data_IF_388185650577
#
_entry.id   IF_388185650577
#
_cell.length_a   1.000
_cell.length_b   1.000
_cell.length_c   1.000
_cell.angle_alpha   90.00
_cell.angle_beta   90.00
_cell.angle_gamma   90.00
#
_symmetry.space_group_name_H-M   'P 1'
#
loop_
_entity.id
_entity.type
_entity.pdbx_description
1 polymer ?
#
# COMPACT_ATOMS: atom_id res chain seq x y z
N UNK A 1 24.38 26.36 2.53
CA UNK A 1 22.93 25.03 1.88
C UNK A 1 23.63 23.69 3.19
N UNK A 2 22.46 23.91 3.90
CA UNK A 2 22.24 22.86 5.11
C UNK A 2 21.53 21.68 4.43
N UNK A 3 22.31 20.55 4.56
CA UNK A 3 22.18 19.33 4.44
C UNK A 3 20.90 18.73 5.62
N UNK A 4 19.97 19.15 5.59
CA UNK A 4 18.76 18.69 6.52
C UNK A 4 18.86 17.02 6.07
N UNK A 5 19.52 16.61 7.28
CA UNK A 5 19.74 14.93 8.16
C UNK A 5 18.45 14.80 8.22
N UNK A 6 17.28 14.74 7.63
CA UNK A 6 16.11 14.08 7.26
C UNK A 6 16.45 12.18 8.10
N UNK A 7 16.13 12.25 9.02
CA UNK A 7 15.57 10.64 9.81
C UNK A 7 14.86 10.04 8.67
N UNK A 8 13.85 10.74 7.96
CA UNK A 8 13.18 9.93 7.08
C UNK A 8 13.76 9.48 5.71
N UNK A 9 13.87 8.07 4.92
CA UNK A 9 14.27 7.94 3.82
C UNK A 9 13.75 8.56 2.98
N UNK A 10 14.26 9.26 2.08
CA UNK A 10 13.91 9.64 0.85
C UNK A 10 12.47 8.71 -0.19
N UNK A 11 11.62 9.66 -0.44
CA UNK A 11 10.27 9.21 -0.83
C UNK A 11 9.73 9.00 0.18
N UNK A 12 9.69 8.92 1.40
CA UNK A 12 8.91 8.47 2.50
C UNK A 12 8.13 9.46 2.91
N UNK A 13 6.92 9.87 3.94
CA UNK A 13 6.07 10.29 4.55
C UNK A 13 6.38 10.30 5.77
N UNK A 14 6.50 11.48 7.11
CA UNK A 14 6.44 11.01 8.69
C UNK A 14 5.44 9.81 8.95
N UNK A 15 4.62 9.52 8.43
CA UNK A 15 3.75 8.46 8.69
C UNK A 15 3.69 7.36 7.39
N UNK A 16 3.88 6.40 7.71
CA UNK A 16 3.80 4.65 6.48
C UNK A 16 2.59 4.06 7.60
N UNK A 17 2.00 3.87 6.52
CA UNK A 17 1.02 2.83 7.14
C UNK A 17 1.33 0.93 6.76
N UNK A 18 1.13 0.40 7.31
CA UNK A 18 1.52 -0.79 6.95
C UNK A 18 -0.34 -1.52 6.99
N UNK A 19 -0.56 -2.18 5.79
CA UNK A 19 -1.73 -3.21 5.30
C UNK A 19 -1.39 -4.79 5.62
N UNK A 20 -1.95 -5.27 6.46
CA UNK A 20 -1.71 -6.99 6.30
C UNK A 20 -2.93 -7.36 5.50
N UNK A 21 -2.74 -8.73 4.65
CA UNK A 21 -3.63 -8.80 4.08
C UNK A 21 -3.66 -10.06 3.91
N UNK A 22 -4.90 -10.73 3.13
CA UNK A 22 -4.59 -12.16 2.75
C UNK A 22 -3.57 -12.41 1.38
N UNK A 23 -3.46 -11.35 0.87
CA UNK A 23 -2.73 -11.44 -0.53
C UNK A 23 -2.18 -10.14 -0.71
N UNK A 24 -0.77 -9.89 -0.43
CA UNK A 24 -0.50 -8.46 -1.45
C UNK A 24 -0.35 -8.04 -2.54
N UNK A 25 -0.15 -9.20 -3.36
CA UNK A 25 -0.42 -8.96 -4.84
C UNK A 25 -1.75 -8.58 -4.94
N UNK A 26 -2.82 -9.14 -4.71
CA UNK A 26 -3.95 -8.88 -4.94
C UNK A 26 -4.68 -7.21 -4.54
N UNK A 27 -3.85 -7.21 -3.44
CA UNK A 27 -4.37 -5.75 -2.44
C UNK A 27 -3.50 -4.20 -3.63
N UNK A 28 -2.23 -4.65 -4.16
CA UNK A 28 -1.66 -4.05 -4.81
C UNK A 28 -2.42 -3.60 -6.02
N UNK A 29 -2.63 -4.76 -6.74
CA UNK A 29 -3.06 -4.82 -8.01
C UNK A 29 -4.90 -3.91 -8.26
N UNK A 30 -5.37 -3.83 -6.85
CA UNK A 30 -6.44 -3.30 -6.33
C UNK A 30 -5.68 -1.82 -6.44
N UNK A 31 -5.04 -1.52 -5.71
CA UNK A 31 -4.41 0.01 -5.63
C UNK A 31 -4.14 0.28 -6.42
N UNK A 32 -3.15 -0.04 -7.64
CA UNK A 32 -2.88 0.32 -8.74
C UNK A 32 -4.08 0.80 -9.69
N UNK A 33 -5.66 -0.21 -9.67
CA UNK A 33 -6.88 0.25 -10.27
C UNK A 33 -7.16 0.75 -9.89
N UNK A 34 -7.15 1.00 -8.61
CA UNK A 34 -8.52 2.18 -7.93
C UNK A 34 -7.86 3.48 -7.42
N UNK A 35 -6.59 3.48 -6.95
CA UNK A 35 -5.70 4.82 -6.74
C UNK A 35 -4.61 4.91 -7.93
N UNK A 36 -4.59 4.64 -8.59
CA UNK A 36 -3.38 4.68 -9.37
C UNK A 36 -2.33 4.68 -8.65
N UNK A 37 -1.88 3.47 -7.79
CA UNK A 37 -0.89 3.91 -7.32
C UNK A 37 0.28 2.99 -8.24
N UNK A 38 1.37 3.47 -7.58
CA UNK A 38 2.80 2.86 -8.16
C UNK A 38 3.60 1.74 -7.04
N UNK A 39 3.47 0.32 -7.98
CA UNK A 39 4.64 -0.46 -7.36
C UNK A 39 5.61 0.23 -6.93
N UNK A 40 6.59 -0.16 -6.11
CA UNK A 40 7.98 -0.12 -5.57
C UNK A 40 8.80 -1.15 -5.75
N UNK A 41 8.91 -1.92 -7.12
CA UNK A 41 9.22 -3.35 -7.58
C UNK A 41 10.61 -3.50 -6.67
N UNK A 42 11.44 -2.92 -6.97
CA UNK A 42 12.82 -3.22 -6.12
C UNK A 42 12.77 -3.45 -4.84
N UNK A 43 11.48 -2.89 -3.86
CA UNK A 43 11.63 -3.31 -2.57
C UNK A 43 10.86 -4.36 -1.87
N UNK A 44 10.64 -5.45 -2.80
CA UNK A 44 10.14 -6.60 -2.80
C UNK A 44 10.76 -7.98 -1.83
N UNK A 45 10.40 -8.32 -0.83
CA UNK A 45 10.77 -9.06 0.13
C UNK A 45 10.03 -10.37 0.18
N UNK A 46 10.72 -11.50 0.26
CA UNK A 46 9.67 -12.83 0.65
C UNK A 46 10.48 -13.50 1.99
N UNK A 47 9.31 -14.14 2.66
CA UNK A 47 9.85 -14.84 3.97
C UNK A 47 9.86 -16.31 3.18
N UNK A 48 11.20 -16.65 3.97
CA UNK A 48 11.29 -17.97 3.99
C UNK A 48 10.12 -19.53 3.31
N UNK A 49 9.07 -19.09 3.27
CA UNK A 49 7.77 -20.26 2.76
C UNK A 49 7.58 -19.44 1.85
N UNK A 50 8.04 -18.78 1.08
CA UNK A 50 7.53 -17.63 -0.71
C UNK A 50 6.35 -16.51 -0.31
N UNK A 51 5.74 -16.41 1.19
CA UNK A 51 4.74 -15.29 0.88
C UNK A 51 5.04 -14.06 0.59
N UNK A 52 4.89 -12.85 0.89
CA UNK A 52 5.29 -11.13 0.99
C UNK A 52 5.38 -11.04 2.30
N UNK A 53 6.89 -10.62 2.67
CA UNK A 53 7.25 -10.43 3.92
C UNK A 53 7.24 -8.92 3.82
N UNK A 54 7.33 -8.36 2.36
CA UNK A 54 7.39 -6.98 2.71
C UNK A 54 7.29 -6.41 0.49
N UNK A 55 6.21 -5.26 0.63
CA UNK A 55 5.70 -5.28 -0.44
C UNK A 55 5.54 -3.34 -0.48
N UNK A 56 5.40 -2.78 -1.50
CA UNK A 56 5.35 -1.17 -1.18
C UNK A 56 4.36 -0.32 -2.43
N UNK A 57 3.25 0.38 -2.02
CA UNK A 57 2.95 1.18 -3.04
C UNK A 57 2.98 2.48 -2.67
N UNK A 58 3.16 3.24 -3.79
CA UNK A 58 3.39 4.92 -3.41
C UNK A 58 2.16 5.24 -4.12
N UNK A 59 0.94 5.67 -3.24
CA UNK A 59 -0.03 6.41 -3.44
C UNK A 59 0.17 7.95 -3.35
N UNK A 60 0.08 9.23 -4.46
CA UNK A 60 0.39 10.42 -4.51
C UNK A 60 1.59 10.42 -3.80
N UNK A 61 1.75 10.90 -2.99
CA UNK A 61 3.31 11.51 -1.90
C UNK A 61 3.36 10.35 -1.02
N UNK A 62 2.38 9.63 -0.48
CA UNK A 62 2.73 8.33 0.58
C UNK A 62 3.29 7.40 -0.09
N UNK A 63 3.91 6.37 0.81
CA UNK A 63 3.91 4.85 0.64
C UNK A 63 2.95 4.21 1.92
N UNK A 64 2.56 3.15 1.40
CA UNK A 64 1.96 1.95 2.05
C UNK A 64 2.93 0.92 1.63
N UNK A 65 3.12 0.05 3.31
CA UNK A 65 3.70 -0.84 3.06
C UNK A 65 2.65 -2.10 3.27
N UNK A 66 2.72 -3.71 2.85
CA UNK A 66 1.68 -4.52 2.36
C UNK A 66 2.71 -5.81 2.48
N UNK A 67 1.52 -6.66 3.85
CA UNK A 67 2.14 -8.06 3.77
C UNK A 67 1.67 -8.90 3.61
N UNK A 68 1.75 -9.87 4.00
CA UNK A 68 0.79 -11.38 3.78
C UNK A 68 0.79 -11.85 5.10
N UNK A 69 -0.76 -12.15 5.09
CA UNK A 69 -1.02 -12.44 6.64
C UNK A 69 -0.97 -13.66 7.02
N UNK A 70 -0.59 -14.42 8.61
CA UNK A 70 -0.32 -15.64 8.23
C UNK A 70 -1.76 -16.48 8.96
N UNK A 71 -1.50 -17.51 8.75
CA UNK A 71 -3.29 -17.74 8.98
C UNK A 71 -3.74 -18.15 10.33
N UNK A 72 -3.03 -18.18 11.04
CA UNK A 72 -2.97 -17.56 12.27
C UNK A 72 -3.43 -16.31 13.03
N UNK A 73 -3.24 -15.72 12.31
CA UNK A 73 -3.03 -14.07 12.79
C UNK A 73 -5.28 -13.78 12.81
N UNK A 74 -5.43 -12.77 13.24
CA UNK A 74 -6.57 -12.10 12.83
C UNK A 74 -6.22 -10.82 12.43
N UNK A 75 -7.98 -11.06 11.26
CA UNK A 75 -7.69 -9.93 10.31
C UNK A 75 -7.80 -8.72 11.20
N UNK A 76 -6.96 -7.88 10.45
CA UNK A 76 -6.77 -6.16 10.73
C UNK A 76 -7.62 -5.27 10.11
N UNK A 77 -8.83 -4.64 10.28
CA UNK A 77 -9.12 -3.56 9.48
C UNK A 77 -8.15 -2.51 8.65
N UNK A 78 -7.87 -2.30 7.50
CA UNK A 78 -7.07 -0.86 7.92
C UNK A 78 -8.26 0.14 7.67
N UNK A 79 -7.72 1.00 7.66
CA UNK A 79 -8.31 2.29 8.09
C UNK A 79 -7.53 3.67 7.29
N UNK A 80 -7.49 4.30 6.42
CA UNK A 80 -6.75 4.59 5.77
C UNK A 80 -7.99 6.08 5.04
N UNK A 81 -7.46 7.36 5.33
CA UNK A 81 -7.76 8.66 4.61
C UNK A 81 -7.10 9.22 3.38
N UNK A 82 -7.71 8.52 2.18
CA UNK A 82 -6.84 9.19 1.18
C UNK A 82 -7.54 10.53 0.63
N UNK A 83 -6.77 11.52 0.09
CA UNK A 83 -7.23 12.70 -0.05
C UNK A 83 -6.54 12.71 -1.63
N UNK A 84 -7.75 12.13 -2.49
CA UNK A 84 -8.10 12.67 -4.18
C UNK A 84 -8.51 13.91 -4.31
N UNK A 85 -8.00 14.05 -6.00
CA UNK A 85 -8.70 15.38 -6.79
C UNK A 85 -10.37 15.10 -6.96
N UNK A 86 -10.45 14.16 -7.43
CA UNK A 86 -12.22 13.54 -8.04
C UNK A 86 -12.08 12.50 -7.04
N UNK A 87 -13.08 12.17 -6.44
CA UNK A 87 -13.30 11.24 -5.34
C UNK A 87 -14.57 10.64 -5.91
N UNK A 88 -15.28 11.08 -6.99
CA UNK A 88 -16.41 10.18 -7.74
C UNK A 88 -15.56 9.40 -8.57
N UNK A 89 -14.61 9.91 -9.69
CA UNK A 89 -13.69 9.31 -10.37
C UNK A 89 -13.44 7.86 -9.56
N UNK A 90 -12.56 7.97 -8.64
CA UNK A 90 -11.58 7.03 -7.63
C UNK A 90 -13.12 6.32 -7.57
N UNK A 91 -13.86 6.24 -6.93
CA UNK A 91 -15.21 5.21 -6.42
C UNK A 91 -15.09 4.37 -7.34
N UNK A 92 -15.43 5.24 -8.61
CA UNK A 92 -16.28 4.15 -9.67
C UNK A 92 -14.75 3.42 -10.28
N UNK A 93 -13.87 3.58 -10.15
CA UNK A 93 -12.60 2.81 -10.70
C UNK A 93 -12.42 1.56 -9.78
N UNK A 94 -12.54 2.01 -8.53
CA UNK A 94 -12.32 1.37 -6.96
C UNK A 94 -13.44 0.14 -7.36
N UNK A 95 -14.96 0.49 -7.17
CA UNK A 95 -15.93 -0.37 -7.41
C UNK A 95 -15.84 -1.41 -8.99
N UNK A 96 -14.98 -1.00 -10.09
CA UNK A 96 -14.59 -1.96 -11.00
C UNK A 96 -13.85 -2.59 -10.68
N UNK A 97 -12.81 -2.32 -9.99
CA UNK A 97 -11.65 -3.30 -9.12
C UNK A 97 -12.18 -3.91 -8.38
N UNK A 98 -13.50 -4.45 -7.94
CA UNK A 98 -14.19 -5.52 -7.04
C UNK A 98 -14.31 -4.85 -5.26
N UNK A 99 -13.98 -3.47 -5.09
CA UNK A 99 -14.81 -2.81 -4.03
C UNK A 99 -15.82 -3.02 -3.41
N UNK A 100 -15.85 -3.83 -2.48
CA UNK A 100 -17.63 -4.04 -1.90
C UNK A 100 -17.60 -5.33 -1.91
N UNK A 101 -16.74 -6.20 -2.90
CA UNK A 101 -17.29 -7.75 -2.69
C UNK A 101 -16.19 -8.60 -1.91
#
# INVERSE_FOLDING_TARGET
MNKSNSTIPEGYTTITPWIISPSSVKLIEFMIAAFDAVEIVDNRAYNADGSIGHMEARIGTAIVMLFDSKSHWFATRAFLRIFVDDSQAIYDKAMKAGAGH
#
